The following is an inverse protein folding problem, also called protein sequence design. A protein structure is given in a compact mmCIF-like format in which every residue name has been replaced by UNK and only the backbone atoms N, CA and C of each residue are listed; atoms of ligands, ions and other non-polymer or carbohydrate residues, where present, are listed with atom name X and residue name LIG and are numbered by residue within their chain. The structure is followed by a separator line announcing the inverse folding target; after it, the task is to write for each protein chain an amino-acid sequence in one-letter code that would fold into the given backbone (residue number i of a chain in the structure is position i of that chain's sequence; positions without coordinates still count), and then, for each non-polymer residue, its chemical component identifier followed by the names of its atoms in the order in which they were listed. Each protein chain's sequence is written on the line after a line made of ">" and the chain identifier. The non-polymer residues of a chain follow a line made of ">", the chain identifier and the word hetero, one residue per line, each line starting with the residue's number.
data_IF_621375831456
#
_entry.id   IF_621375831456
#
_cell.length_a   1.000
_cell.length_b   1.000
_cell.length_c   1.000
_cell.angle_alpha   90.00
_cell.angle_beta   90.00
_cell.angle_gamma   90.00
#
_symmetry.space_group_name_H-M   'P 1'
#
loop_
_entity.id
_entity.type
_entity.pdbx_description
1 polymer ?
#
# COMPACT_ATOMS: atom_id res chain seq x y z
N UNK A 1 0.85 -25.40 4.16
CA UNK A 1 1.38 -23.83 4.56
C UNK A 1 0.30 -22.86 4.51
N UNK A 2 -0.10 -22.12 3.00
CA UNK A 2 -0.84 -21.48 2.29
C UNK A 2 -2.52 -21.36 2.79
N UNK A 3 -3.00 -22.53 1.92
CA UNK A 3 -3.95 -22.91 1.82
C UNK A 3 -4.65 -23.36 3.03
N UNK A 4 -3.79 -24.16 4.07
CA UNK A 4 -3.98 -24.52 5.49
C UNK A 4 -4.03 -22.71 6.03
N UNK A 5 -3.63 -21.86 6.35
CA UNK A 5 -3.24 -20.37 6.69
C UNK A 5 -5.22 -20.14 6.09
N UNK A 6 -5.51 -20.51 4.91
CA UNK A 6 -6.85 -19.59 4.39
C UNK A 6 -8.06 -20.50 4.57
N UNK A 7 -7.93 -21.67 5.09
CA UNK A 7 -9.10 -22.41 6.03
C UNK A 7 -9.00 -21.74 7.67
N UNK A 8 -7.77 -22.03 8.05
CA UNK A 8 -7.80 -20.99 9.31
C UNK A 8 -8.15 -19.54 9.37
N UNK A 9 -8.34 -18.71 8.15
CA UNK A 9 -8.48 -17.69 8.29
C UNK A 9 -7.77 -16.91 8.74
N UNK A 10 -6.06 -16.92 8.47
CA UNK A 10 -5.07 -16.20 9.78
C UNK A 10 -3.94 -17.25 9.14
N UNK A 11 -3.37 -15.73 8.55
CA UNK A 11 -1.87 -15.59 8.08
C UNK A 11 -0.85 -15.59 9.28
N UNK A 12 -0.64 -16.27 9.66
CA UNK A 12 0.96 -16.06 11.14
C UNK A 12 1.90 -15.12 10.37
N UNK A 13 2.19 -15.80 8.93
CA UNK A 13 3.59 -14.94 8.53
C UNK A 13 3.68 -13.71 8.52
N UNK A 14 2.53 -13.00 7.88
CA UNK A 14 2.95 -11.57 7.30
C UNK A 14 1.11 -10.63 8.01
N UNK A 15 0.33 -11.71 8.94
CA UNK A 15 -0.67 -10.88 8.94
C UNK A 15 -2.03 -10.38 8.08
N UNK A 16 -1.87 -10.74 6.92
CA UNK A 16 -2.78 -10.53 5.94
C UNK A 16 -3.60 -10.99 6.40
N UNK A 17 -5.28 -9.67 6.03
CA UNK A 17 -6.62 -9.95 6.48
C UNK A 17 -6.95 -9.62 8.21
N UNK A 18 -5.95 -8.69 8.68
CA UNK A 18 -5.88 -8.55 9.89
C UNK A 18 -6.25 -6.80 9.84
N UNK A 19 -6.31 -6.67 8.85
CA UNK A 19 -6.46 -4.74 8.66
C UNK A 19 -8.01 -4.71 7.83
N UNK A 20 -8.42 -3.48 8.22
CA UNK A 20 -9.75 -2.77 7.35
C UNK A 20 -9.13 -2.72 6.03
N UNK A 21 -7.99 -2.39 5.65
CA UNK A 21 -7.25 -1.83 4.49
C UNK A 21 -7.11 -3.32 3.69
N UNK A 22 -6.66 -4.02 4.34
CA UNK A 22 -6.82 -5.48 3.48
C UNK A 22 -7.88 -6.01 2.90
N UNK A 23 -9.18 -5.80 3.58
CA UNK A 23 -10.07 -6.06 2.86
C UNK A 23 -10.73 -5.31 1.84
N UNK A 24 -10.06 -3.80 1.77
CA UNK A 24 -10.66 -2.86 0.74
C UNK A 24 -10.66 -3.26 -0.19
N UNK A 25 -10.28 -4.03 -1.53
CA UNK A 25 -9.85 -4.21 -2.56
C UNK A 25 -10.34 -5.57 -2.73
N UNK A 26 -10.83 -6.52 -1.60
CA UNK A 26 -10.81 -7.82 -1.54
C UNK A 26 -12.43 -8.42 -2.09
N UNK A 27 -12.52 -9.58 -1.91
CA UNK A 27 -14.33 -10.14 -2.50
C UNK A 27 -15.31 -9.61 -1.81
N UNK A 28 -15.83 -8.71 -2.02
CA UNK A 28 -17.12 -7.93 -0.95
C UNK A 28 -17.85 -8.88 -0.71
N UNK A 29 -18.16 -10.28 -1.16
CA UNK A 29 -19.34 -11.23 -0.81
C UNK A 29 -18.62 -11.80 0.34
N UNK A 30 -17.46 -12.27 0.70
CA UNK A 30 -16.78 -12.34 2.22
C UNK A 30 -17.39 -12.05 3.16
N UNK A 31 -17.64 -13.04 4.38
CA UNK A 31 -17.99 -12.57 5.62
C UNK A 31 -17.18 -12.16 6.48
N UNK A 32 -15.90 -12.13 6.17
CA UNK A 32 -15.22 -12.03 7.31
C UNK A 32 -14.10 -10.87 6.34
N UNK A 33 -13.10 -10.34 6.86
CA UNK A 33 -12.11 -9.33 6.88
C UNK A 33 -11.32 -10.24 5.56
N UNK A 34 -10.36 -11.23 6.59
CA UNK A 34 -9.82 -12.61 6.23
C UNK A 34 -10.39 -12.94 4.86
N UNK A 35 -11.87 -13.48 5.14
CA UNK A 35 -12.20 -14.04 3.88
C UNK A 35 -11.80 -13.29 2.45
N UNK A 36 -11.75 -11.87 2.78
CA UNK A 36 -11.69 -10.83 1.25
C UNK A 36 -10.65 -11.18 1.14
N UNK A 37 -9.34 -11.56 1.26
CA UNK A 37 -8.42 -10.97 0.62
C UNK A 37 -7.50 -12.75 0.80
N UNK A 38 -7.96 -13.61 1.73
CA UNK A 38 -7.12 -14.83 1.69
C UNK A 38 -8.01 -15.77 1.15
N UNK A 39 -7.68 -16.07 0.02
CA UNK A 39 -7.87 -17.37 -1.07
C UNK A 39 -7.24 -18.37 -1.37
N UNK A 40 -7.68 -19.82 -1.30
CA UNK A 40 -6.83 -21.09 -1.48
C UNK A 40 -6.23 -20.42 -2.89
N UNK A 41 -5.01 -20.93 -3.24
CA UNK A 41 -4.24 -21.64 -4.68
C UNK A 41 -4.75 -22.83 -5.31
N UNK A 42 -5.74 -23.72 -5.52
CA UNK A 42 -5.92 -24.39 -6.09
C UNK A 42 -7.56 -24.18 -6.76
N UNK A 43 -7.81 -25.20 -8.03
CA UNK A 43 -6.68 -26.60 -8.79
C UNK A 43 -6.31 -25.52 -9.60
N UNK A 44 -4.99 -26.28 -10.37
CA UNK A 44 -4.39 -25.76 -11.61
C UNK A 44 -5.01 -25.44 -13.04
N UNK A 45 -4.99 -24.48 -13.48
CA UNK A 45 -3.37 -24.31 -14.43
C UNK A 45 -3.05 -23.35 -12.94
N UNK A 46 -1.47 -23.51 -12.63
CA UNK A 46 -0.60 -22.36 -11.78
C UNK A 46 -0.35 -21.03 -12.87
N UNK A 47 -0.04 -20.03 -12.45
CA UNK A 47 0.11 -18.65 -13.38
C UNK A 47 1.43 -18.27 -12.49
N UNK A 48 2.56 -17.54 -13.28
CA UNK A 48 3.84 -17.23 -12.55
C UNK A 48 3.95 -15.99 -13.40
N UNK A 49 3.41 -14.11 -12.82
CA UNK A 49 4.20 -13.36 -13.11
C UNK A 49 5.62 -12.92 -12.80
N UNK A 50 6.18 -12.84 -13.01
CA UNK A 50 7.23 -11.21 -12.44
C UNK A 50 6.33 -9.99 -11.98
N UNK A 51 6.89 -9.81 -10.75
CA UNK A 51 6.69 -8.11 -10.13
C UNK A 51 8.07 -8.01 -9.94
N UNK A 52 8.10 -6.49 -10.37
CA UNK A 52 9.16 -5.59 -10.01
C UNK A 52 8.38 -4.76 -9.43
N UNK A 53 9.61 -3.78 -8.87
CA UNK A 53 9.08 -2.16 -7.75
C UNK A 53 9.18 -0.95 -9.03
N UNK A 54 7.48 -0.69 -8.72
CA UNK A 54 7.00 -0.04 -9.27
C UNK A 54 7.08 1.30 -8.86
N UNK A 55 7.25 2.91 -9.27
CA UNK A 55 7.39 4.29 -8.37
C UNK A 55 5.78 4.73 -9.04
N UNK A 56 5.10 5.25 -7.96
CA UNK A 56 4.09 6.73 -8.21
C UNK A 56 4.78 8.12 -8.73
N UNK A 57 5.55 8.01 -8.87
CA UNK A 57 6.58 9.77 -8.26
C UNK A 57 7.17 9.50 -7.55
N UNK A 58 7.82 10.35 -7.34
CA UNK A 58 8.84 10.83 -5.74
C UNK A 58 8.08 11.69 -5.08
N UNK A 59 8.67 11.65 -3.76
CA UNK A 59 7.66 12.60 -2.61
C UNK A 59 8.98 13.76 -2.32
N UNK A 60 10.07 13.66 -3.04
CA UNK A 60 11.58 15.06 -2.70
C UNK A 60 10.62 15.86 -3.25
N UNK A 61 11.59 17.38 -3.29
CA UNK A 61 11.32 18.60 -3.44
C UNK A 61 11.64 19.53 -2.46
N UNK A 62 11.52 20.99 -2.71
CA UNK A 62 11.90 21.62 -2.15
C UNK A 62 11.25 21.67 -0.85
N UNK A 63 12.01 22.32 0.31
CA UNK A 63 11.66 22.47 1.69
C UNK A 63 10.34 23.70 1.26
N UNK A 64 8.83 23.80 1.75
CA UNK A 64 8.27 24.59 1.80
C UNK A 64 7.52 24.71 3.30
N UNK A 65 7.20 26.10 3.74
CA UNK A 65 6.54 26.22 4.69
C UNK A 65 4.66 25.66 4.27
N UNK A 66 4.14 26.25 5.38
CA UNK A 66 2.51 26.21 5.23
C UNK A 66 1.45 26.86 4.06
N UNK A 67 2.24 28.03 3.75
CA UNK A 67 1.68 28.52 2.63
C UNK A 67 2.39 28.45 1.66
N UNK A 68 3.12 27.20 1.52
CA UNK A 68 3.80 26.72 -0.06
C UNK A 68 5.19 27.00 -0.62
N UNK A 69 5.53 28.17 -0.11
CA UNK A 69 6.48 29.46 -0.13
C UNK A 69 8.57 28.42 0.25
N UNK A 70 8.61 28.50 -0.84
CA UNK A 70 10.10 27.52 -0.89
C UNK A 70 10.93 28.24 0.22
N UNK A 71 11.64 27.40 1.01
CA UNK A 71 12.74 27.86 1.64
C UNK A 71 13.97 27.61 1.58
N UNK A 72 14.99 28.61 1.76
CA UNK A 72 16.61 28.53 1.44
C UNK A 72 16.94 27.61 2.86
N UNK A 73 18.58 27.15 2.59
CA UNK A 73 18.68 26.40 3.27
C UNK A 73 18.93 26.69 5.13
N UNK A 74 19.11 28.12 4.81
CA UNK A 74 19.03 28.79 6.10
C UNK A 74 17.71 28.72 6.67
N UNK A 75 16.68 28.25 5.96
CA UNK A 75 15.05 28.71 7.00
C UNK A 75 14.34 29.29 6.37
N UNK A 76 15.00 30.68 5.51
CA UNK A 76 14.36 31.43 5.28
C UNK A 76 13.96 31.36 3.80
N UNK A 77 12.08 32.39 4.06
CA UNK A 77 11.31 32.03 2.62
C UNK A 77 12.17 32.96 1.50
N UNK A 78 11.87 32.12 0.79
CA UNK A 78 12.73 33.21 -0.75
C UNK A 78 11.30 33.85 -1.47
N UNK A 79 11.24 35.22 -1.74
CA UNK A 79 10.48 35.60 -1.78
C UNK A 79 10.26 35.79 -3.75
N UNK A 80 9.19 35.37 -3.56
CA UNK A 80 8.12 35.33 -4.52
C UNK A 80 8.48 33.45 -5.54
N UNK A 81 8.80 32.95 -4.47
CA UNK A 81 9.46 31.38 -5.20
C UNK A 81 7.95 30.34 -4.16
N UNK A 82 7.52 29.41 -4.98
CA UNK A 82 6.36 28.68 -4.18
C UNK A 82 6.56 27.34 -5.01
N UNK A 83 6.16 26.51 -4.01
CA UNK A 83 6.20 24.92 -4.61
C UNK A 83 4.90 24.08 -4.31
N UNK A 84 4.47 23.16 -5.05
CA UNK A 84 3.68 22.55 -4.55
C UNK A 84 3.81 21.11 -5.54
N UNK A 85 2.51 20.02 -4.82
CA UNK A 85 2.78 18.45 -5.42
C UNK A 85 2.96 17.70 -4.05
#
# INVERSE_FOLDING_TARGET
>A
AWNGNVADEHDPDFGRGASAYDGYWGDDKATSTAGKTLGPIDPAPYFAVPVSVGAMGTKGGPRTDRDGRVLHVSGTAITGLFAAG
#
